data_IF_436996800203
#
_entry.id   IF_436996800203
#
_cell.length_a   1.000
_cell.length_b   1.000
_cell.length_c   1.000
_cell.angle_alpha   90.00
_cell.angle_beta   90.00
_cell.angle_gamma   90.00
#
_symmetry.space_group_name_H-M   'P 1'
#
loop_
_entity.id
_entity.type
_entity.pdbx_description
1 polymer ?
#
# COMPACT_ATOMS: atom_id res chain seq x y z
N UNK A 1 14.03 4.27 -0.36
CA UNK A 1 12.63 4.57 0.44
C UNK A 1 12.72 4.80 1.31
N UNK A 2 13.37 3.85 2.34
CA UNK A 2 12.96 3.70 4.02
C UNK A 2 13.58 5.21 4.71
N UNK A 3 14.57 6.03 4.13
CA UNK A 3 15.23 7.05 4.64
C UNK A 3 14.49 8.21 4.42
N UNK A 4 13.50 8.53 3.19
CA UNK A 4 12.34 9.44 2.56
C UNK A 4 11.24 9.36 3.39
N UNK A 5 10.64 7.52 3.81
CA UNK A 5 9.81 7.50 4.47
C UNK A 5 9.60 7.71 6.07
N UNK A 6 10.79 7.58 6.72
CA UNK A 6 11.68 7.74 7.70
C UNK A 6 11.46 9.33 8.42
N UNK A 7 11.69 10.35 7.60
CA UNK A 7 11.62 11.73 7.53
C UNK A 7 10.59 12.25 7.84
N UNK A 8 9.68 12.02 7.47
CA UNK A 8 8.13 11.72 7.45
C UNK A 8 7.25 11.63 8.91
N UNK A 9 7.78 10.13 9.01
CA UNK A 9 6.93 9.42 9.87
C UNK A 9 8.18 8.19 10.82
N UNK A 10 8.11 8.47 11.83
CA UNK A 10 8.93 8.25 12.99
C UNK A 10 8.51 6.88 13.22
N UNK A 11 7.51 6.03 12.86
CA UNK A 11 7.27 4.10 12.88
C UNK A 11 8.22 3.68 11.93
N UNK A 12 8.98 4.26 10.92
CA UNK A 12 9.77 3.63 9.69
C UNK A 12 11.23 3.96 10.51
N UNK A 13 12.08 3.25 10.42
CA UNK A 13 13.29 3.50 11.10
C UNK A 13 14.61 2.29 10.41
N UNK A 14 15.69 2.99 9.60
CA UNK A 14 16.11 2.70 9.24
C UNK A 14 17.03 1.47 9.67
N UNK A 15 17.65 1.55 10.82
CA UNK A 15 18.04 0.59 11.46
C UNK A 15 17.90 -0.98 11.91
N UNK A 16 16.14 -0.58 11.91
CA UNK A 16 14.94 -1.75 11.84
C UNK A 16 15.21 -3.14 11.00
N UNK A 17 15.95 -2.60 9.98
CA UNK A 17 15.74 -3.59 8.31
C UNK A 17 17.76 -3.98 8.47
N UNK A 18 17.84 -3.45 8.85
CA UNK A 18 19.88 -3.69 8.90
C UNK A 18 19.85 -4.99 10.05
N UNK A 19 21.28 -5.80 9.81
CA UNK A 19 21.63 -6.78 10.23
C UNK A 19 23.36 -6.89 10.28
N UNK A 20 23.95 -6.27 11.66
CA UNK A 20 25.33 -5.48 11.42
C UNK A 20 25.73 -4.70 10.62
N UNK A 21 24.64 -3.48 10.74
CA UNK A 21 25.23 -2.61 9.71
C UNK A 21 24.93 -2.81 7.92
N UNK A 22 24.70 -4.44 7.75
CA UNK A 22 24.31 -4.93 6.74
C UNK A 22 22.53 -5.10 5.93
N UNK A 23 22.53 -4.89 4.74
CA UNK A 23 21.38 -5.21 4.45
C UNK A 23 21.32 -6.98 3.48
N UNK A 24 20.64 -7.94 4.42
CA UNK A 24 20.73 -8.72 4.49
C UNK A 24 19.15 -9.61 3.78
N UNK A 25 19.41 -10.35 2.78
CA UNK A 25 17.92 -11.00 2.56
C UNK A 25 17.66 -12.15 2.78
N UNK A 26 18.85 -12.67 3.05
CA UNK A 26 18.92 -14.47 3.58
C UNK A 26 18.25 -14.85 4.74
N UNK A 27 18.11 -16.21 5.55
CA UNK A 27 17.16 -16.43 6.38
C UNK A 27 18.00 -15.68 8.02
N UNK A 28 19.44 -15.19 7.67
CA UNK A 28 19.48 -14.12 8.81
C UNK A 28 18.67 -12.75 8.45
N UNK A 29 18.18 -12.38 7.97
CA UNK A 29 17.65 -10.77 7.89
C UNK A 29 17.08 -10.44 8.66
N UNK A 30 17.36 -9.20 8.93
CA UNK A 30 16.11 -8.86 9.71
C UNK A 30 14.58 -9.04 9.89
N UNK A 31 13.45 -9.84 10.81
CA UNK A 31 12.65 -9.38 10.80
C UNK A 31 11.86 -8.78 9.78
N UNK A 32 11.85 -7.83 10.32
CA UNK A 32 11.31 -6.47 9.29
C UNK A 32 11.52 -6.05 7.70
N UNK A 33 12.63 -6.34 7.59
CA UNK A 33 13.10 -6.84 6.40
C UNK A 33 12.39 -7.94 5.39
N UNK A 34 12.12 -8.85 5.70
CA UNK A 34 11.47 -10.22 5.58
C UNK A 34 10.13 -9.90 5.61
N UNK A 35 9.33 -9.28 6.46
CA UNK A 35 7.71 -8.55 6.43
C UNK A 35 7.43 -7.99 5.62
N UNK A 36 8.37 -6.93 5.30
CA UNK A 36 8.22 -5.56 4.38
C UNK A 36 7.70 -6.32 3.30
N UNK A 37 6.56 -5.19 3.12
CA UNK A 37 5.68 -5.39 1.47
C UNK A 37 6.39 -5.31 0.27
N UNK A 38 7.43 -4.74 0.15
CA UNK A 38 8.32 -5.08 -0.95
C UNK A 38 9.04 -5.99 -1.58
N UNK A 39 9.74 -6.62 0.04
CA UNK A 39 10.18 -8.08 0.25
C UNK A 39 9.45 -9.20 -0.73
N UNK A 40 7.84 -9.00 0.18
CA UNK A 40 6.98 -9.86 -0.51
C UNK A 40 6.57 -9.70 -1.93
N UNK A 41 6.41 -8.46 -2.47
CA UNK A 41 6.29 -8.46 -3.43
C UNK A 41 7.44 -8.77 -4.82
N UNK A 42 8.78 -8.57 -4.52
CA UNK A 42 9.68 -9.27 -5.30
C UNK A 42 9.82 -10.56 -5.45
N UNK A 43 9.60 -11.50 -3.62
CA UNK A 43 9.87 -12.61 -3.79
C UNK A 43 8.73 -13.48 -4.10
N UNK A 44 7.64 -12.61 -4.35
CA UNK A 44 6.17 -13.69 -4.14
C UNK A 44 6.74 -15.03 -5.08
N UNK A 45 6.47 -15.97 -5.08
CA UNK A 45 6.79 -18.07 -5.33
C UNK A 45 8.30 -17.68 -6.07
N UNK A 46 9.12 -17.01 -5.58
CA UNK A 46 10.19 -17.50 -6.24
C UNK A 46 11.15 -18.26 -5.53
N UNK A 47 10.74 -18.45 -4.34
CA UNK A 47 11.47 -20.00 -3.91
C UNK A 47 11.30 -21.40 -4.14
N UNK A 48 10.82 -21.33 -5.45
CA UNK A 48 10.40 -22.38 -6.49
C UNK A 48 11.10 -21.97 -7.90
N UNK A 49 11.33 -21.17 -7.55
CA UNK A 49 12.08 -21.13 -9.13
C UNK A 49 14.26 -21.26 -8.99
N UNK A 50 14.43 -21.68 -10.53
CA UNK A 50 15.83 -21.91 -10.30
C UNK A 50 16.07 -21.32 -11.21
N UNK A 51 16.89 -20.52 -10.67
CA UNK A 51 17.64 -19.51 -11.92
C UNK A 51 18.93 -19.46 -12.71
N UNK A 52 19.69 -20.71 -12.08
CA UNK A 52 20.97 -21.61 -12.49
C UNK A 52 20.97 -22.87 -11.76
N UNK A 53 21.44 -22.85 -12.93
CA UNK A 53 22.09 -25.00 -12.67
C UNK A 53 22.91 -24.97 -11.69
N UNK A 54 22.62 -25.89 -10.86
CA UNK A 54 23.76 -26.09 -9.74
C UNK A 54 23.34 -25.46 -8.30
N UNK A 55 22.16 -24.58 -8.49
CA UNK A 55 22.14 -23.70 -6.98
C UNK A 55 20.98 -24.20 -6.41
N UNK A 56 20.83 -23.83 -5.25
CA UNK A 56 19.06 -24.34 -4.67
C UNK A 56 18.00 -23.20 -5.04
N UNK A 57 16.96 -23.78 -5.26
CA UNK A 57 15.60 -23.05 -5.75
C UNK A 57 15.24 -21.76 -4.56
N UNK A 58 15.06 -20.51 -5.40
CA UNK A 58 15.44 -19.49 -4.47
C UNK A 58 16.56 -18.50 -4.62
N UNK A 59 18.03 -18.74 -5.85
CA UNK A 59 18.78 -18.12 -5.28
C UNK A 59 18.32 -17.05 -6.15
N UNK A 60 18.79 -15.92 -5.08
CA UNK A 60 18.86 -14.39 -5.89
C UNK A 60 20.22 -13.99 -6.86
N UNK A 61 20.43 -14.34 -8.03
CA UNK A 61 21.99 -13.87 -8.69
C UNK A 61 22.50 -12.28 -8.51
N UNK A 62 21.59 -11.45 -8.02
CA UNK A 62 22.03 -10.20 -8.03
C UNK A 62 22.75 -9.96 -6.53
N UNK A 63 22.15 -10.37 -5.70
CA UNK A 63 22.61 -10.64 -4.16
C UNK A 63 23.75 -11.86 -4.20
N UNK A 64 23.72 -12.95 -4.95
CA UNK A 64 24.67 -14.16 -4.79
C UNK A 64 24.18 -14.92 -3.36
N UNK A 65 23.14 -14.86 -2.35
CA UNK A 65 22.36 -15.56 -1.73
C UNK A 65 21.34 -16.02 -1.77
N UNK A 66 20.94 -16.88 -1.33
CA UNK A 66 19.69 -17.93 -1.18
C UNK A 66 18.78 -17.17 -0.20
N UNK A 67 17.41 -16.68 -0.48
CA UNK A 67 16.51 -16.20 0.16
C UNK A 67 16.09 -16.56 1.34
N UNK A 68 15.81 -15.97 2.51
CA UNK A 68 15.22 -16.14 3.83
C UNK A 68 13.95 -17.15 3.74
N UNK A 69 12.67 -16.35 3.32
CA UNK A 69 11.69 -16.89 3.30
C UNK A 69 11.07 -17.40 2.15
N UNK A 70 10.54 -18.33 1.48
CA UNK A 70 10.22 -19.28 0.19
C UNK A 70 8.99 -19.23 0.00
N UNK A 71 8.23 -19.38 1.36
CA UNK A 71 6.57 -18.84 1.56
C UNK A 71 5.91 -17.70 1.83
N UNK A 72 6.01 -17.20 0.53
CA UNK A 72 5.06 -15.44 0.83
C UNK A 72 3.59 -15.96 0.03
N UNK A 73 2.56 -15.72 1.17
CA UNK A 73 1.38 -15.63 0.36
C UNK A 73 0.98 -14.13 1.10
N UNK A 74 0.11 -12.88 -0.22
CA UNK A 74 -0.64 -12.45 -1.01
C UNK A 74 -1.81 -12.48 -0.13
N UNK A 75 -1.94 -11.56 0.69
CA UNK A 75 -4.07 -11.56 1.32
C UNK A 75 -4.46 -10.38 0.45
N UNK A 76 -3.90 -9.49 0.48
CA UNK A 76 -4.72 -8.14 0.01
C UNK A 76 -4.31 -7.73 -1.96
N UNK A 77 -3.21 -8.67 -2.10
CA UNK A 77 -2.54 -7.88 -3.42
C UNK A 77 -3.24 -9.69 -4.19
N UNK A 78 -2.95 -9.41 -5.50
CA UNK A 78 -2.51 -10.39 -6.60
C UNK A 78 -1.83 -10.15 -7.25
N UNK A 79 -1.31 -11.28 -7.80
CA UNK A 79 -0.43 -11.42 -9.55
C UNK A 79 -1.03 -10.59 -10.06
N UNK A 80 -0.79 -9.62 -11.25
CA UNK A 80 -1.86 -9.05 -12.72
C UNK A 80 -0.72 -9.99 -13.88
N UNK A 81 0.53 -10.08 -13.54
CA UNK A 81 1.41 -9.93 -15.09
C UNK A 81 2.71 -9.78 -14.41
N UNK A 82 3.52 -10.88 -14.72
CA UNK A 82 4.88 -10.85 -14.54
C UNK A 82 5.69 -11.53 -16.20
N UNK A 83 6.94 -10.35 -16.14
CA UNK A 83 7.42 -10.81 -17.44
C UNK A 83 7.95 -12.38 -17.30
N UNK A 84 8.83 -12.25 -18.43
CA UNK A 84 9.10 -13.90 -18.92
C UNK A 84 10.56 -14.16 -17.98
N UNK A 85 11.57 -12.59 -17.99
CA UNK A 85 12.57 -12.91 -17.30
C UNK A 85 12.66 -11.90 -15.71
N UNK A 86 11.20 -11.79 -15.40
CA UNK A 86 11.13 -11.94 -13.57
C UNK A 86 11.69 -10.29 -13.84
N UNK A 87 11.54 -9.53 -14.64
CA UNK A 87 12.32 -8.15 -14.30
C UNK A 87 11.13 -7.53 -14.02
N UNK A 88 9.94 -7.52 -14.76
CA UNK A 88 8.71 -6.54 -14.17
C UNK A 88 7.65 -7.61 -13.66
N UNK A 89 7.39 -6.83 -12.67
CA UNK A 89 5.93 -7.69 -12.26
C UNK A 89 4.65 -6.40 -11.71
N UNK A 90 4.00 -6.94 -12.13
CA UNK A 90 2.49 -5.96 -11.59
C UNK A 90 2.03 -6.53 -10.82
N UNK A 91 0.88 -6.03 -9.67
CA UNK A 91 -0.10 -6.20 -8.88
C UNK A 91 -0.79 -5.69 -8.92
N UNK A 92 -1.74 -6.12 -8.84
CA UNK A 92 -3.47 -5.75 -8.66
C UNK A 92 -4.06 -5.47 -7.37
N UNK A 93 -4.97 -4.59 -6.97
CA UNK A 93 -4.95 -4.49 -5.29
C UNK A 93 -6.49 -5.28 -5.29
N UNK A 94 -6.70 -6.06 -4.29
CA UNK A 94 -7.94 -6.88 -4.35
C UNK A 94 -8.78 -6.15 -4.05
N UNK A 95 -9.94 -6.20 -3.88
CA UNK A 95 -11.33 -5.12 -3.09
C UNK A 95 -11.50 -5.26 -2.34
N UNK A 96 -11.96 -4.77 -0.63
CA UNK A 96 -11.96 -5.02 0.40
C UNK A 96 -13.12 -6.52 0.23
N UNK A 97 -13.05 -7.24 1.65
CA UNK A 97 -13.95 -8.24 1.56
C UNK A 97 -15.07 -8.10 1.83
N UNK A 98 -16.12 -8.91 0.82
CA UNK A 98 -17.16 -8.17 1.05
C UNK A 98 -18.48 -8.11 2.42
N UNK A 99 -17.41 -8.78 3.36
CA UNK A 99 -18.35 -9.22 4.69
C UNK A 99 -17.18 -9.07 5.80
N UNK A 100 -17.40 -8.35 7.01
CA UNK A 100 -16.55 -7.70 7.47
C UNK A 100 -16.49 -9.09 8.17
N UNK A 101 -15.42 -9.75 8.36
CA UNK A 101 -14.73 -10.86 9.24
C UNK A 101 -14.70 -9.69 10.91
N UNK A 102 -15.15 -10.83 11.55
CA UNK A 102 -15.56 -10.25 13.16
C UNK A 102 -14.17 -10.09 13.67
N UNK A 103 -12.79 -10.39 13.20
CA UNK A 103 -11.11 -10.16 13.37
C UNK A 103 -11.09 -8.50 13.08
N UNK A 104 -11.49 -8.73 11.59
CA UNK A 104 -11.24 -6.58 11.83
C UNK A 104 -12.60 -5.71 12.79
N UNK A 105 -13.62 -6.23 13.01
CA UNK A 105 -14.25 -5.37 13.95
C UNK A 105 -13.97 -5.50 14.70
N UNK A 106 -12.88 -6.20 15.60
CA UNK A 106 -12.47 -6.08 17.01
C UNK A 106 -11.30 -5.13 16.97
N UNK A 107 -10.26 -4.42 15.65
CA UNK A 107 -9.18 -3.70 15.52
C UNK A 107 -10.04 -2.37 14.91
N UNK A 108 -10.90 -2.06 14.43
CA UNK A 108 -11.70 -0.77 14.32
C UNK A 108 -12.32 -0.26 15.60
N UNK A 109 -12.88 -0.93 16.12
CA UNK A 109 -13.08 -0.76 17.77
C UNK A 109 -11.50 -0.30 18.43
N UNK A 110 -11.12 -0.77 18.91
CA UNK A 110 -10.02 -0.28 19.61
C UNK A 110 -9.29 1.36 19.09
N UNK A 111 -9.55 1.22 18.40
CA UNK A 111 -8.61 2.30 17.20
C UNK A 111 -10.35 3.38 17.98
N UNK A 112 -10.87 3.72 17.84
CA UNK A 112 -12.10 4.41 18.19
C UNK A 112 -12.44 3.80 19.70
N UNK A 113 -11.74 3.17 20.73
CA UNK A 113 -12.25 3.28 22.17
C UNK A 113 -11.05 4.13 22.70
N UNK A 114 -9.97 4.89 22.26
CA UNK A 114 -9.01 5.32 23.28
C UNK A 114 -9.57 7.13 22.85
N UNK A 115 -10.96 7.25 22.22
CA UNK A 115 -11.85 8.85 22.12
C UNK A 115 -12.96 8.54 23.47
N UNK A 116 -13.11 8.30 24.37
CA UNK A 116 -13.62 7.63 24.95
C UNK A 116 -13.34 7.98 26.31
N UNK A 117 -13.04 9.19 26.69
CA UNK A 117 -13.04 9.25 28.42
C UNK A 117 -13.66 11.03 28.13
N UNK A 118 -14.58 11.25 28.72
CA UNK A 118 -15.73 12.24 28.55
C UNK A 118 -16.59 12.67 28.11
N UNK A 119 -17.61 12.13 27.82
CA UNK A 119 -18.72 12.75 27.14
C UNK A 119 -18.90 13.67 28.50
N UNK A 120 -18.88 14.79 28.37
CA UNK A 120 -19.66 15.97 28.78
C UNK A 120 -20.49 17.26 28.18
N UNK A 121 -21.40 17.39 27.56
CA UNK A 121 -22.66 17.78 26.77
C UNK A 121 -22.05 19.21 27.10
N UNK A 122 -21.02 19.29 26.05
CA UNK A 122 -21.52 21.26 25.00
C UNK A 122 -20.56 20.70 23.81
N UNK A 123 -21.40 21.02 23.13
CA UNK A 123 -20.29 20.92 21.43
C UNK A 123 -19.55 22.63 21.06
N UNK A 124 -18.55 22.80 20.91
CA UNK A 124 -17.96 23.77 20.65
C UNK A 124 -18.11 24.22 19.27
N UNK A 125 -18.93 25.72 19.40
CA UNK A 125 -19.26 26.23 18.44
C UNK A 125 -18.67 26.51 16.91
N UNK A 126 -17.71 26.10 16.62
CA UNK A 126 -16.46 25.99 15.30
C UNK A 126 -17.34 25.11 14.76
N UNK A 127 -17.69 23.83 14.67
CA UNK A 127 -18.24 22.98 13.80
C UNK A 127 -19.64 23.06 12.84
N UNK A 128 -20.20 24.44 13.04
CA UNK A 128 -21.44 24.57 12.91
C UNK A 128 -21.31 25.90 11.51
N UNK A 129 -19.72 25.79 10.40
CA UNK A 129 -20.42 26.81 9.27
C UNK A 129 -19.75 25.99 7.88
N UNK A 130 -19.14 24.82 8.22
CA UNK A 130 -19.05 23.65 6.90
C UNK A 130 -20.18 23.00 6.55
N UNK A 131 -21.16 23.47 7.07
CA UNK A 131 -22.29 22.26 6.48
C UNK A 131 -23.58 23.43 5.74
N UNK A 132 -23.49 24.32 5.07
CA UNK A 132 -24.16 24.96 4.47
C UNK A 132 -23.87 25.17 2.68
N UNK A 133 -23.17 24.34 2.15
CA UNK A 133 -22.61 24.21 0.66
C UNK A 133 -22.52 22.32 0.76
N UNK A 134 -23.24 22.08 1.29
CA UNK A 134 -23.20 20.54 -0.02
C UNK A 134 -24.70 20.14 -0.15
N UNK A 135 -25.93 20.79 -0.44
CA UNK A 135 -27.35 19.72 -0.78
C UNK A 135 -27.30 19.55 -2.29
N UNK A 136 -27.37 18.38 -2.41
CA UNK A 136 -27.32 17.31 -3.30
C UNK A 136 -28.54 18.18 -4.28
N UNK A 137 -28.46 18.04 -5.79
CA UNK A 137 -29.35 17.53 -6.83
C UNK A 137 -29.37 16.46 -7.65
N UNK A 138 -29.85 15.80 -8.03
CA UNK A 138 -29.24 14.81 -9.08
C UNK A 138 -31.00 14.99 -10.03
N UNK A 139 -30.31 15.52 -11.31
CA UNK A 139 -31.55 15.18 -12.18
C UNK A 139 -30.70 15.00 -13.97
N UNK A 140 -31.13 13.97 -14.31
CA UNK A 140 -31.27 13.94 -15.63
C UNK A 140 -31.38 15.16 -16.85
N UNK A 141 -30.45 15.16 -17.62
CA UNK A 141 -30.60 16.00 -19.17
C UNK A 141 -29.47 16.35 -19.68
N UNK A 142 -29.52 15.76 -20.89
CA UNK A 142 -28.26 16.10 -22.22
C UNK A 142 -29.37 17.51 -22.76
N UNK A 143 -28.78 18.17 -23.29
CA UNK A 143 -27.80 18.14 -24.90
C UNK A 143 -26.66 19.82 -24.67
N UNK A 144 -26.05 19.65 -25.83
CA UNK A 144 -25.37 20.81 -26.52
C UNK A 144 -24.22 21.29 -26.25
N UNK A 145 -23.07 21.42 -26.40
CA UNK A 145 -22.40 22.33 -26.35
C UNK A 145 -22.68 22.80 -27.75
N UNK A 146 -22.65 24.40 -28.07
CA UNK A 146 -22.72 24.84 -29.32
C UNK A 146 -21.66 25.87 -29.26
N UNK A 147 -20.39 25.01 -30.54
CA UNK A 147 -19.66 26.39 -30.63
C UNK A 147 -20.12 27.61 -30.87
N UNK A 148 -19.75 28.61 -31.00
CA UNK A 148 -19.99 29.98 -31.21
C UNK A 148 -18.49 30.81 -31.09
N UNK A 149 -17.90 30.74 -32.23
CA UNK A 149 -17.14 31.80 -32.80
C UNK A 149 -17.70 33.16 -32.59
N UNK A 150 -17.24 34.35 -32.35
CA UNK A 150 -17.10 35.69 -32.59
C UNK A 150 -15.61 36.07 -32.71
N UNK A 151 -14.60 36.06 -33.84
CA UNK A 151 -14.24 36.94 -34.38
C UNK A 151 -15.00 38.36 -34.15
N UNK A 152 -14.56 39.40 -34.13
CA UNK A 152 -14.12 40.80 -34.54
C UNK A 152 -14.29 41.74 -33.42
N UNK A 153 -13.45 42.84 -33.29
CA UNK A 153 -12.57 43.80 -34.98
C UNK A 153 -12.13 44.78 -33.79
N UNK A 154 -10.66 45.30 -34.15
CA UNK A 154 -9.83 46.54 -34.31
C UNK A 154 -11.05 48.05 -33.35
N UNK A 155 -9.75 48.50 -32.76
CA UNK A 155 -9.61 50.12 -32.66
C UNK A 155 -8.36 50.25 -31.50
#
# INVERSE_FOLDING_TARGET
>A
MVRIGGGVYPVIKEPDYLVNGEYRVDKGAAPKMLNCLMYKLSYYRFGELTTEHGKPPGFDRARGVEIGNKDIKLEHLEEAFTTSNWIVRIYKVKPPNNRWTTSLKARYTSYGTLHSFGMSHTLPKCAQQLQQSFSWESESSIPKLQCKLSMTWIQ
#
